data_IF_076567196199
#
_entry.id   IF_076567196199
#
_cell.length_a   1.000
_cell.length_b   1.000
_cell.length_c   1.000
_cell.angle_alpha   90.00
_cell.angle_beta   90.00
_cell.angle_gamma   90.00
#
_symmetry.space_group_name_H-M   'P 1'
#
loop_
_entity.id
_entity.type
_entity.pdbx_description
1 polymer ?
#
# COMPACT_ATOMS: atom_id res chain seq x y z
N UNK A 1 -9.22 52.89 -13.82
CA UNK A 1 -7.69 52.81 -13.95
C UNK A 1 -7.03 52.68 -12.83
N UNK A 2 -6.06 51.34 -12.37
CA UNK A 2 -5.63 50.36 -13.85
C UNK A 2 -5.42 49.40 -13.16
N UNK A 3 -4.91 48.23 -14.02
CA UNK A 3 -4.80 47.00 -13.39
C UNK A 3 -3.41 47.14 -13.25
N UNK A 4 -2.46 46.71 -12.60
CA UNK A 4 -1.32 46.27 -12.54
C UNK A 4 -1.19 44.68 -12.11
N UNK A 5 -0.89 44.42 -13.38
CA UNK A 5 -0.46 42.70 -13.90
C UNK A 5 0.88 42.69 -13.04
N UNK A 6 0.79 41.59 -12.19
CA UNK A 6 1.95 41.12 -11.82
C UNK A 6 2.16 39.49 -12.63
N UNK A 7 3.37 40.20 -13.10
CA UNK A 7 3.96 39.44 -14.15
C UNK A 7 4.68 38.25 -13.19
N UNK A 8 4.52 36.81 -12.53
CA UNK A 8 5.32 35.78 -11.67
C UNK A 8 6.28 35.38 -12.81
N UNK A 9 7.41 35.96 -12.43
CA UNK A 9 9.11 35.08 -13.19
C UNK A 9 9.12 33.60 -12.18
N UNK A 10 9.13 32.78 -12.66
CA UNK A 10 9.36 31.20 -12.15
C UNK A 10 10.63 31.68 -11.63
N UNK A 11 11.16 31.07 -10.01
CA UNK A 11 12.71 31.14 -9.58
C UNK A 11 12.91 29.95 -10.11
N UNK A 12 14.22 29.71 -11.05
CA UNK A 12 14.37 28.76 -10.59
C UNK A 12 14.85 27.66 -9.38
N UNK A 13 13.53 26.72 -9.23
CA UNK A 13 14.51 26.00 -8.41
C UNK A 13 15.50 25.08 -8.88
N UNK A 14 16.89 25.33 -7.90
CA UNK A 14 17.81 24.25 -8.33
C UNK A 14 17.39 23.14 -8.33
N UNK A 15 17.65 22.29 -9.09
CA UNK A 15 17.78 20.50 -8.36
C UNK A 15 18.08 20.15 -6.96
N UNK A 16 17.08 19.59 -6.33
CA UNK A 16 17.18 18.69 -5.18
C UNK A 16 17.90 17.76 -5.95
N UNK A 17 19.31 16.98 -5.67
CA UNK A 17 19.77 15.94 -6.13
C UNK A 17 18.83 14.80 -5.85
N UNK A 18 18.59 13.96 -7.17
CA UNK A 18 17.23 12.41 -6.50
C UNK A 18 17.91 11.83 -4.88
N UNK A 19 17.16 11.81 -4.18
CA UNK A 19 17.34 10.83 -3.07
C UNK A 19 18.12 9.34 -3.84
N UNK A 20 19.30 9.40 -3.72
CA UNK A 20 19.86 7.97 -4.46
C UNK A 20 19.86 7.18 -3.31
N UNK A 21 17.31 6.54 -3.06
CA UNK A 21 17.24 5.42 -2.52
C UNK A 21 18.38 4.15 -2.87
N UNK A 22 18.89 3.50 -1.86
CA UNK A 22 19.72 2.68 -2.23
C UNK A 22 19.45 1.63 -2.49
N UNK A 23 19.48 0.80 -3.95
CA UNK A 23 18.72 0.00 -4.77
C UNK A 23 19.15 -1.40 -3.63
N UNK A 24 18.14 -1.75 -3.13
CA UNK A 24 18.20 -2.77 -2.34
C UNK A 24 19.31 -4.03 -3.72
N UNK A 25 20.30 -4.46 -3.14
CA UNK A 25 20.35 -5.80 -3.88
C UNK A 25 19.85 -6.71 -3.57
N UNK A 26 19.04 -6.83 -4.36
CA UNK A 26 18.46 -8.57 -4.15
C UNK A 26 19.40 -9.29 -3.82
N UNK A 27 19.36 -9.47 -2.27
CA UNK A 27 20.29 -10.71 -1.35
C UNK A 27 20.20 -12.01 -2.45
N UNK A 28 21.33 -12.42 -2.90
CA UNK A 28 20.83 -13.83 -3.99
C UNK A 28 20.52 -14.27 -2.47
N UNK A 29 19.83 -15.31 -3.02
CA UNK A 29 19.43 -16.60 -1.62
C UNK A 29 20.85 -17.89 -1.78
N UNK A 30 21.33 -17.25 -1.00
CA UNK A 30 23.10 -18.08 -0.58
C UNK A 30 22.67 -19.40 -0.61
N UNK A 31 21.59 -20.02 -0.13
CA UNK A 31 20.90 -21.39 -0.37
C UNK A 31 20.79 -21.90 -1.57
N UNK A 32 19.84 -21.19 -2.87
CA UNK A 32 19.93 -21.06 -4.23
C UNK A 32 21.22 -21.20 -4.58
N UNK A 33 22.10 -20.57 -4.33
CA UNK A 33 23.56 -20.75 -5.12
C UNK A 33 24.62 -21.49 -5.17
N UNK A 34 24.64 -22.22 -3.40
CA UNK A 34 24.77 -23.72 -3.27
C UNK A 34 24.45 -24.59 -3.92
N UNK A 35 23.00 -24.89 -3.37
CA UNK A 35 22.31 -25.62 -4.27
C UNK A 35 22.84 -25.91 -5.65
N UNK A 36 22.69 -24.45 -6.65
CA UNK A 36 23.33 -25.08 -7.95
C UNK A 36 24.47 -25.62 -8.13
N UNK A 37 25.55 -24.69 -7.34
CA UNK A 37 26.75 -25.21 -7.69
C UNK A 37 27.20 -26.91 -6.57
N UNK A 38 26.24 -27.20 -5.79
CA UNK A 38 26.21 -28.76 -5.76
C UNK A 38 25.53 -29.54 -6.75
N UNK A 39 24.49 -29.04 -7.60
CA UNK A 39 24.11 -29.95 -8.46
C UNK A 39 25.18 -29.90 -9.67
N UNK A 40 25.69 -28.95 -9.86
CA UNK A 40 26.38 -28.83 -11.30
C UNK A 40 27.95 -29.80 -10.45
N UNK A 41 28.33 -29.68 -9.18
CA UNK A 41 29.37 -30.72 -8.72
C UNK A 41 28.86 -32.19 -9.11
N UNK A 42 27.44 -32.16 -9.09
CA UNK A 42 26.88 -33.63 -9.17
C UNK A 42 26.82 -34.24 -10.32
N UNK A 43 27.11 -33.16 -11.83
CA UNK A 43 26.71 -33.48 -12.82
C UNK A 43 28.09 -33.22 -13.37
N UNK A 44 29.64 -32.51 -12.91
CA UNK A 44 30.38 -32.63 -13.63
C UNK A 44 31.16 -33.86 -13.80
N UNK A 45 30.84 -34.80 -13.06
CA UNK A 45 31.72 -36.26 -13.92
C UNK A 45 30.57 -36.76 -14.99
N UNK A 46 29.35 -36.42 -15.21
CA UNK A 46 28.71 -37.06 -16.18
C UNK A 46 28.95 -36.12 -17.56
N UNK A 47 29.73 -35.38 -16.84
CA UNK A 47 30.20 -34.15 -18.46
C UNK A 47 31.44 -34.74 -18.74
N UNK A 48 32.14 -34.60 -17.80
CA UNK A 48 33.88 -35.42 -18.36
C UNK A 48 33.75 -36.56 -19.12
N UNK A 49 32.64 -37.67 -18.35
CA UNK A 49 32.83 -38.92 -18.91
C UNK A 49 32.11 -39.04 -20.40
N UNK A 50 30.77 -38.09 -20.62
CA UNK A 50 30.30 -38.55 -21.49
C UNK A 50 29.52 -37.45 -22.57
N UNK A 51 30.12 -35.64 -22.10
CA UNK A 51 29.68 -34.60 -22.43
C UNK A 51 28.31 -34.14 -22.09
N UNK A 52 27.74 -33.39 -22.91
CA UNK A 52 26.29 -33.08 -22.99
C UNK A 52 25.01 -34.28 -22.79
N UNK A 53 25.43 -35.29 -23.26
CA UNK A 53 24.43 -36.59 -23.87
C UNK A 53 23.77 -36.86 -22.66
N UNK A 54 25.70 -37.22 -21.08
CA UNK A 54 25.31 -37.89 -20.68
C UNK A 54 24.57 -37.07 -19.34
N UNK A 55 25.46 -36.14 -19.36
CA UNK A 55 24.17 -35.02 -18.56
C UNK A 55 22.65 -34.49 -18.34
N UNK A 56 22.62 -34.60 -19.93
CA UNK A 56 20.97 -34.59 -20.44
C UNK A 56 20.14 -36.01 -19.73
N UNK A 57 20.96 -37.22 -19.99
CA UNK A 57 20.00 -38.39 -19.15
C UNK A 57 20.17 -38.24 -18.15
N UNK A 58 21.25 -37.58 -17.32
CA UNK A 58 21.12 -37.72 -15.80
C UNK A 58 20.25 -36.78 -15.32
N UNK A 59 19.96 -35.61 -16.01
CA UNK A 59 19.03 -34.66 -15.54
C UNK A 59 17.72 -35.42 -15.85
N UNK A 60 17.56 -35.83 -16.76
CA UNK A 60 15.88 -36.45 -17.13
C UNK A 60 15.58 -37.67 -15.92
N UNK A 61 17.04 -38.15 -15.51
CA UNK A 61 17.09 -39.37 -14.69
C UNK A 61 16.82 -38.98 -12.88
N UNK A 62 17.38 -37.67 -12.53
CA UNK A 62 16.81 -37.15 -11.85
C UNK A 62 15.22 -36.40 -11.74
N UNK A 63 14.90 -35.96 -12.83
CA UNK A 63 13.56 -35.58 -12.93
C UNK A 63 12.59 -36.29 -12.83
N UNK A 64 12.90 -37.41 -13.67
CA UNK A 64 11.89 -39.02 -13.33
C UNK A 64 11.95 -39.31 -12.55
N UNK A 65 13.19 -39.44 -11.48
CA UNK A 65 13.10 -40.22 -10.16
C UNK A 65 12.42 -38.93 -9.17
N UNK A 66 12.04 -38.09 -9.23
CA UNK A 66 11.71 -37.02 -8.75
C UNK A 66 10.02 -37.28 -8.55
N UNK A 67 9.56 -38.06 -9.43
CA UNK A 67 8.03 -37.85 -10.20
C UNK A 67 8.01 -36.95 -10.92
N UNK A 68 8.77 -35.62 -11.49
CA UNK A 68 8.63 -34.18 -12.18
C UNK A 68 8.03 -34.98 -13.39
N UNK A 69 6.77 -34.38 -14.07
CA UNK A 69 6.38 -34.45 -15.21
C UNK A 69 6.88 -33.98 -16.28
N UNK A 70 6.67 -34.05 -17.42
CA UNK A 70 7.43 -33.24 -18.59
C UNK A 70 6.97 -32.04 -18.63
N UNK A 71 5.73 -31.90 -18.56
CA UNK A 71 4.96 -30.91 -18.53
C UNK A 71 5.89 -29.65 -17.02
N UNK A 72 5.99 -30.19 -16.14
CA UNK A 72 6.58 -29.28 -14.89
C UNK A 72 8.00 -28.96 -15.05
N UNK A 73 8.57 -30.05 -15.62
CA UNK A 73 10.05 -30.05 -16.76
C UNK A 73 9.78 -28.83 -17.82
N UNK A 74 9.22 -28.45 -18.46
CA UNK A 74 9.14 -27.45 -19.57
C UNK A 74 8.40 -26.09 -18.84
N UNK A 75 7.73 -26.15 -17.35
CA UNK A 75 7.45 -25.38 -16.75
C UNK A 75 9.05 -24.65 -16.44
N UNK A 76 9.73 -25.38 -16.11
CA UNK A 76 10.99 -24.90 -15.63
C UNK A 76 12.03 -23.99 -16.07
N UNK A 77 11.85 -24.75 -17.89
CA UNK A 77 12.32 -23.89 -18.80
C UNK A 77 12.06 -22.78 -19.04
N UNK A 78 10.30 -22.45 -19.18
CA UNK A 78 9.90 -21.00 -19.73
C UNK A 78 9.26 -20.61 -18.42
N UNK A 79 10.90 -19.53 -18.44
CA UNK A 79 10.70 -18.24 -17.52
C UNK A 79 9.76 -17.83 -17.31
N UNK A 80 9.43 -17.92 -16.57
CA UNK A 80 7.76 -17.37 -15.79
C UNK A 80 8.09 -15.54 -15.68
N UNK A 81 7.10 -14.92 -16.24
CA UNK A 81 6.82 -13.92 -16.56
C UNK A 81 7.01 -13.19 -15.42
N UNK A 82 7.96 -11.49 -15.21
CA UNK A 82 8.25 -11.01 -14.43
C UNK A 82 6.82 -10.15 -14.04
N UNK A 83 5.93 -9.44 -13.09
CA UNK A 83 5.01 -8.80 -13.03
C UNK A 83 5.04 -7.43 -14.02
N UNK A 84 6.19 -6.84 -14.20
CA UNK A 84 6.07 -5.78 -15.31
C UNK A 84 5.82 -6.40 -16.63
N UNK A 85 6.51 -7.40 -16.98
CA UNK A 85 6.58 -8.06 -18.21
C UNK A 85 5.55 -9.03 -18.69
N UNK A 86 4.87 -9.05 -17.72
CA UNK A 86 3.41 -10.50 -18.25
C UNK A 86 2.22 -9.33 -18.90
N UNK A 87 2.02 -10.33 -19.50
CA UNK A 87 1.32 -10.49 -20.56
C UNK A 87 -0.14 -11.24 -21.08
N UNK A 88 -1.19 -10.67 -21.43
CA UNK A 88 -2.37 -10.74 -21.06
C UNK A 88 -2.77 -12.58 -21.70
N UNK A 89 -2.57 -12.26 -23.10
CA UNK A 89 -2.07 -13.77 -23.85
C UNK A 89 -0.93 -14.72 -23.56
N UNK A 90 -0.33 -14.57 -22.93
CA UNK A 90 0.98 -15.54 -22.17
C UNK A 90 0.20 -15.93 -21.05
N UNK A 91 -0.25 -15.32 -19.80
CA UNK A 91 -0.89 -15.61 -18.39
C UNK A 91 -2.25 -15.75 -18.02
N UNK A 92 -2.74 -15.89 -18.96
CA UNK A 92 -4.65 -16.01 -18.72
C UNK A 92 -4.93 -17.02 -18.85
N UNK A 93 -4.46 -17.71 -20.23
CA UNK A 93 -4.21 -19.96 -20.03
C UNK A 93 -4.14 -20.31 -18.83
N UNK A 94 -2.75 -20.02 -18.10
CA UNK A 94 -2.26 -20.65 -17.25
C UNK A 94 -3.21 -20.39 -15.78
N UNK A 95 -4.01 -19.34 -15.99
CA UNK A 95 -4.84 -18.97 -14.92
C UNK A 95 -6.26 -19.90 -15.20
N UNK A 96 -6.44 -20.29 -16.07
CA UNK A 96 -7.73 -20.87 -16.17
C UNK A 96 -8.88 -20.03 -17.31
N UNK A 97 -8.54 -18.91 -17.49
CA UNK A 97 -8.79 -17.68 -18.16
C UNK A 97 -8.19 -17.69 -19.60
N UNK A 98 -9.95 -17.14 -20.28
CA UNK A 98 -9.39 -17.01 -22.19
C UNK A 98 -8.81 -15.66 -22.39
N UNK A 99 -7.89 -15.84 -23.12
CA UNK A 99 -7.03 -14.77 -23.84
C UNK A 99 -7.97 -13.98 -24.83
N UNK A 100 -9.22 -14.26 -25.43
CA UNK A 100 -10.15 -12.60 -26.08
C UNK A 100 -10.97 -12.64 -25.44
N UNK A 101 -11.66 -12.99 -24.41
CA UNK A 101 -12.23 -12.10 -23.46
C UNK A 101 -12.36 -10.89 -22.92
N UNK A 102 -10.63 -10.89 -22.21
CA UNK A 102 -10.66 -9.71 -21.39
C UNK A 102 -10.71 -9.72 -20.05
N UNK A 103 -11.10 -8.75 -18.94
CA UNK A 103 -11.79 -9.03 -18.13
C UNK A 103 -13.08 -9.36 -17.81
N UNK A 104 -14.12 -8.86 -18.81
CA UNK A 104 -15.20 -9.22 -19.17
C UNK A 104 -16.04 -10.78 -18.54
N UNK A 105 -15.14 -11.61 -19.11
CA UNK A 105 -14.98 -13.02 -18.38
C UNK A 105 -15.04 -13.19 -17.06
N UNK A 106 -14.25 -12.26 -15.96
CA UNK A 106 -14.58 -12.32 -14.51
C UNK A 106 -15.86 -12.41 -14.01
N UNK A 107 -16.20 -13.19 -13.16
CA UNK A 107 -17.52 -13.27 -12.28
C UNK A 107 -17.98 -11.73 -11.46
N UNK A 108 -18.61 -10.96 -11.31
CA UNK A 108 -19.33 -10.06 -10.50
C UNK A 108 -19.29 -10.28 -9.00
N UNK A 109 -18.49 -9.77 -8.10
CA UNK A 109 -18.51 -9.49 -7.13
C UNK A 109 -19.19 -8.41 -5.99
N UNK A 110 -20.46 -8.30 -5.85
CA UNK A 110 -20.65 -7.31 -4.87
C UNK A 110 -20.15 -7.60 -3.31
N UNK A 111 -20.14 -6.11 -3.05
CA UNK A 111 -19.66 -6.05 -1.42
C UNK A 111 -20.45 -5.31 -0.60
N UNK A 112 -20.54 -5.02 0.64
CA UNK A 112 -21.71 -3.98 1.42
C UNK A 112 -20.80 -3.00 0.89
N UNK A 113 -21.28 -1.63 0.24
CA UNK A 113 -20.39 -0.64 -0.20
C UNK A 113 -21.06 0.52 1.76
N UNK A 114 -19.71 0.74 2.56
CA UNK A 114 -19.40 1.48 3.43
C UNK A 114 -19.25 2.98 2.88
N UNK A 115 -20.12 3.62 3.29
CA UNK A 115 -20.11 5.46 2.86
C UNK A 115 -19.30 6.51 4.30
N UNK A 116 -18.30 7.18 3.98
CA UNK A 116 -17.77 7.50 4.89
C UNK A 116 -18.72 9.14 5.37
N UNK A 117 -18.30 9.45 6.25
CA UNK A 117 -18.83 11.08 6.94
C UNK A 117 -18.22 12.01 5.48
N UNK A 118 -19.10 12.85 5.35
CA UNK A 118 -19.56 13.96 4.78
C UNK A 118 -17.99 15.06 5.69
N UNK A 119 -17.61 14.94 7.04
CA UNK A 119 -16.40 15.70 7.41
C UNK A 119 -15.15 15.13 6.56
N UNK A 120 -15.42 13.64 6.36
CA UNK A 120 -14.04 12.73 6.03
C UNK A 120 -13.67 13.72 4.73
N UNK A 121 -14.83 13.69 3.61
CA UNK A 121 -14.67 13.90 2.35
C UNK A 121 -14.10 15.29 2.53
N UNK A 122 -14.82 16.27 2.96
CA UNK A 122 -14.41 17.21 2.79
C UNK A 122 -12.95 17.70 3.59
N UNK A 123 -12.64 17.00 4.33
CA UNK A 123 -11.13 17.21 4.98
C UNK A 123 -10.17 16.34 3.90
N UNK A 124 -10.46 15.18 3.12
CA UNK A 124 -9.85 14.69 2.29
C UNK A 124 -9.79 15.92 0.80
N UNK A 125 -10.43 16.39 0.48
CA UNK A 125 -10.79 16.92 -0.66
C UNK A 125 -9.61 18.43 -0.40
N UNK A 126 -9.69 19.14 1.05
CA UNK A 126 -8.93 19.77 1.70
C UNK A 126 -7.58 19.35 1.59
N UNK A 127 -6.76 18.47 1.84
CA UNK A 127 -5.74 17.46 1.51
C UNK A 127 -5.50 17.30 0.17
N UNK A 128 -6.47 17.04 -0.69
CA UNK A 128 -5.86 16.69 -2.15
C UNK A 128 -5.92 18.08 -2.62
N UNK A 129 -6.36 18.75 -2.37
CA UNK A 129 -6.46 20.80 -2.88
C UNK A 129 -4.82 21.12 -2.94
N UNK A 130 -4.50 20.66 -1.66
CA UNK A 130 -3.35 20.88 -1.10
C UNK A 130 -1.87 20.30 -1.89
N UNK A 131 -2.21 19.03 -1.95
CA UNK A 131 -1.21 18.48 -2.91
C UNK A 131 -1.62 18.59 -4.23
N UNK A 132 -2.41 18.75 -4.99
CA UNK A 132 -2.66 18.98 -6.39
C UNK A 132 -2.03 20.55 -6.26
N UNK A 133 -1.55 21.83 -5.59
CA UNK A 133 -1.32 22.73 -5.83
C UNK A 133 0.25 22.58 -5.53
N UNK A 134 0.68 21.53 -5.17
CA UNK A 134 2.33 21.06 -4.65
C UNK A 134 2.52 20.25 -6.24
N UNK A 135 1.96 19.18 -6.15
CA UNK A 135 2.20 18.26 -7.32
C UNK A 135 1.72 18.56 -8.74
N UNK A 136 1.12 19.78 -9.15
CA UNK A 136 0.62 20.07 -10.04
C UNK A 136 -0.82 19.28 -10.02
N UNK A 137 -1.60 19.41 -11.29
CA UNK A 137 -2.68 18.92 -11.85
C UNK A 137 -2.61 17.64 -12.56
N UNK A 138 -3.99 16.70 -11.91
CA UNK A 138 -3.72 15.26 -12.30
C UNK A 138 -3.03 15.20 -13.68
N UNK A 139 -3.27 15.99 -14.46
CA UNK A 139 -2.76 15.15 -15.74
C UNK A 139 -0.90 15.47 -16.02
N UNK A 140 -0.65 16.32 -14.84
CA UNK A 140 1.33 15.90 -15.12
C UNK A 140 1.91 15.18 -14.01
N UNK A 141 0.83 14.52 -13.22
CA UNK A 141 1.29 13.24 -12.40
C UNK A 141 2.15 12.19 -12.37
N UNK A 142 3.36 12.05 -11.84
CA UNK A 142 4.41 10.97 -12.49
C UNK A 142 4.64 9.99 -10.79
N UNK A 143 4.16 9.05 -11.13
CA UNK A 143 4.10 7.90 -10.54
C UNK A 143 4.22 8.17 -8.60
N UNK A 144 4.32 8.95 -8.07
CA UNK A 144 5.16 8.79 -6.44
C UNK A 144 3.74 9.91 -5.97
N UNK A 145 3.03 10.45 -7.04
CA UNK A 145 2.08 11.31 -6.16
C UNK A 145 1.00 11.06 -5.92
N UNK A 146 0.71 10.05 -6.01
CA UNK A 146 -0.97 9.26 -5.70
C UNK A 146 -1.43 9.07 -4.32
N UNK A 147 -0.78 9.53 -3.48
CA UNK A 147 -0.90 9.22 -2.09
C UNK A 147 -2.35 9.38 -1.15
N UNK A 148 -3.44 9.63 -1.98
CA UNK A 148 -5.00 9.90 -1.81
C UNK A 148 -5.46 8.95 -1.03
N UNK A 149 -5.00 7.06 -0.82
CA UNK A 149 -5.78 6.68 -0.07
C UNK A 149 -5.36 5.87 1.31
N UNK A 150 -4.14 7.03 1.57
CA UNK A 150 -3.35 6.58 2.56
C UNK A 150 -4.38 7.10 3.73
N UNK A 151 -4.95 8.20 4.10
CA UNK A 151 -6.20 8.87 4.53
C UNK A 151 -7.13 7.79 4.17
N UNK A 152 -7.42 6.92 4.06
CA UNK A 152 -8.60 5.99 4.00
C UNK A 152 -7.72 4.79 4.78
N UNK A 153 -6.89 4.49 4.73
CA UNK A 153 -6.20 3.38 5.35
C UNK A 153 -6.01 4.18 6.78
N UNK A 154 -5.66 5.21 7.11
CA UNK A 154 -5.61 5.43 8.18
C UNK A 154 -6.66 5.48 9.31
N UNK A 155 -7.74 5.50 8.77
CA UNK A 155 -9.46 4.88 9.12
C UNK A 155 -9.21 3.69 10.10
N UNK A 156 -8.62 3.06 10.11
CA UNK A 156 -7.84 1.90 10.49
C UNK A 156 -7.42 1.70 11.83
N UNK A 157 -6.74 3.08 12.29
CA UNK A 157 -5.69 3.50 13.78
C UNK A 157 -4.80 2.54 13.69
N UNK A 158 -3.99 2.50 12.47
CA UNK A 158 -2.50 1.40 12.36
C UNK A 158 -3.04 0.39 12.34
N UNK A 159 -4.25 -0.14 12.07
CA UNK A 159 -4.31 -1.72 11.90
C UNK A 159 -4.17 -1.92 10.36
N UNK A 160 -4.30 -1.20 9.86
CA UNK A 160 -3.55 -1.45 8.56
C UNK A 160 -2.36 -0.83 8.15
N UNK A 161 -1.19 -1.87 7.46
CA UNK A 161 -0.13 -1.12 7.42
C UNK A 161 0.07 -1.07 5.47
N UNK A 162 -0.25 0.11 5.27
CA UNK A 162 0.76 0.46 3.69
C UNK A 162 2.03 -0.03 3.92
N UNK A 163 2.68 -0.63 2.81
CA UNK A 163 4.06 -0.46 2.48
C UNK A 163 4.33 -0.18 1.20
N UNK A 164 4.72 0.22 0.52
CA UNK A 164 5.47 1.12 -0.94
C UNK A 164 6.54 -0.42 -1.05
N UNK A 165 6.57 -0.31 -2.82
CA UNK A 165 7.41 -0.89 -3.33
C UNK A 165 8.17 -1.94 -2.98
N UNK A 166 7.38 -3.34 -2.66
CA UNK A 166 7.68 -4.40 -1.60
C UNK A 166 7.55 -5.31 -2.83
N UNK A 167 8.75 -5.82 -2.79
CA UNK A 167 9.22 -7.08 -3.66
C UNK A 167 8.19 -7.79 -2.97
N UNK A 168 7.52 -8.76 -4.06
CA UNK A 168 7.29 -9.86 -3.59
C UNK A 168 8.21 -11.33 -4.55
N UNK A 169 8.19 -12.47 -3.90
CA UNK A 169 9.49 -13.63 -3.84
C UNK A 169 8.32 -14.32 -5.20
N UNK A 170 9.21 -15.32 -6.12
CA UNK A 170 8.89 -15.81 -7.25
C UNK A 170 7.69 -16.73 -6.41
N UNK A 171 7.32 -17.17 -7.44
CA UNK A 171 6.13 -18.26 -7.14
C UNK A 171 5.98 -19.36 -8.48
N UNK A 172 4.90 -20.13 -8.52
CA UNK A 172 4.81 -21.00 -9.81
C UNK A 172 4.59 -20.30 -11.34
N UNK A 173 3.60 -19.27 -10.77
CA UNK A 173 3.51 -18.64 -11.75
C UNK A 173 3.78 -17.21 -12.41
N UNK A 174 4.72 -16.72 -11.40
CA UNK A 174 5.68 -16.02 -11.88
C UNK A 174 6.97 -15.33 -10.90
N UNK A 175 7.92 -14.82 -12.10
CA UNK A 175 9.36 -14.55 -11.47
C UNK A 175 9.26 -13.35 -9.88
N UNK A 176 8.00 -13.23 -9.82
CA UNK A 176 7.87 -12.15 -8.67
C UNK A 176 8.09 -10.92 -9.19
N UNK A 177 8.35 -9.55 -8.27
CA UNK A 177 8.73 -8.38 -8.99
C UNK A 177 7.93 -7.82 -7.87
N UNK A 178 8.82 -5.95 -7.82
CA UNK A 178 7.47 -4.88 -6.62
C UNK A 178 6.48 -4.52 -7.65
N UNK A 179 5.51 -4.44 -6.03
CA UNK A 179 4.14 -4.04 -5.87
C UNK A 179 4.51 -2.30 -5.47
N UNK A 180 3.79 -1.51 -6.46
CA UNK A 180 3.42 -0.18 -5.71
C UNK A 180 3.38 0.26 -4.29
N UNK A 181 1.92 -0.39 -4.23
CA UNK A 181 1.83 -0.73 -2.62
C UNK A 181 0.74 -1.79 -2.31
N UNK A 182 1.29 -2.49 -1.26
CA UNK A 182 1.03 -3.82 -0.38
C UNK A 182 0.64 -2.95 0.72
N UNK A 183 -1.58 -3.21 1.13
CA UNK A 183 -1.57 -2.55 2.53
C UNK A 183 -1.78 -4.38 3.41
N UNK A 184 -0.72 -4.69 4.30
CA UNK A 184 -1.09 -5.55 5.49
C UNK A 184 -2.05 -5.72 6.56
N UNK A 185 -2.91 -6.09 6.81
CA UNK A 185 -3.27 -7.08 8.12
C UNK A 185 -2.09 -7.69 8.77
N UNK A 186 -2.45 -7.62 10.37
CA UNK A 186 -1.45 -8.80 10.95
C UNK A 186 -0.89 -9.74 10.39
N UNK A 187 0.19 -10.03 11.18
CA UNK A 187 1.53 -10.64 10.90
C UNK A 187 1.84 -10.33 9.20
N UNK A 188 1.84 -9.12 8.97
CA UNK A 188 2.37 -9.45 7.51
C UNK A 188 0.99 -10.02 6.37
N UNK A 189 -0.19 -10.28 6.69
CA UNK A 189 -1.32 -10.83 5.96
C UNK A 189 -1.32 -9.76 4.91
N UNK A 190 -1.34 -9.99 3.52
CA UNK A 190 -1.53 -9.02 2.59
C UNK A 190 -3.23 -8.98 2.76
N UNK A 191 -3.72 -8.01 2.06
CA UNK A 191 -5.13 -7.43 2.22
C UNK A 191 -5.33 -6.96 0.96
N UNK A 192 -5.09 -6.43 0.43
CA UNK A 192 -4.92 -5.16 -0.61
C UNK A 192 -3.62 -5.04 -1.52
N UNK A 193 -3.62 -4.54 -2.41
CA UNK A 193 -2.97 -4.57 -3.66
C UNK A 193 -3.32 -3.16 -4.23
N UNK A 194 -2.18 -2.38 -4.01
CA UNK A 194 -2.36 -1.09 -5.26
C UNK A 194 -1.56 -0.95 -6.33
N UNK A 195 -2.10 -0.91 -7.48
CA UNK A 195 -1.17 -0.56 -8.86
C UNK A 195 -1.44 0.20 -9.16
N UNK A 196 -0.89 1.19 -10.21
CA UNK A 196 -0.94 2.71 -10.42
C UNK A 196 0.08 2.82 -12.02
N UNK A 197 -0.64 3.07 -13.05
CA UNK A 197 -0.20 2.84 -14.13
C UNK A 197 -0.51 4.13 -15.38
N UNK A 198 0.29 4.94 -15.16
CA UNK A 198 0.19 6.30 -16.06
C UNK A 198 0.04 6.31 -17.35
N UNK A 199 -0.03 5.46 -18.38
CA UNK A 199 -0.36 5.21 -19.43
C UNK A 199 -1.30 3.79 -19.78
N UNK A 200 -2.44 3.64 -19.70
CA UNK A 200 -3.55 3.01 -20.10
C UNK A 200 -3.47 2.26 -21.82
N UNK A 201 -2.20 2.96 -22.52
CA UNK A 201 -2.37 1.57 -23.70
C UNK A 201 -2.63 0.41 -24.08
N UNK A 202 -2.58 0.02 -23.31
CA UNK A 202 -2.73 -1.59 -23.13
C UNK A 202 -3.21 -2.10 -21.54
N UNK A 203 -4.22 -1.86 -21.46
CA UNK A 203 -5.41 -2.58 -20.32
C UNK A 203 -4.99 -3.51 -20.10
N UNK A 204 -5.41 -4.33 -21.19
CA UNK A 204 -5.40 -6.33 -21.02
C UNK A 204 -3.93 -6.60 -20.37
N UNK A 205 -2.50 -6.03 -20.48
CA UNK A 205 -1.23 -6.39 -19.94
C UNK A 205 -1.38 -6.00 -18.29
N UNK A 206 -1.78 -4.67 -18.27
CA UNK A 206 -1.85 -4.21 -16.36
C UNK A 206 -2.83 -5.62 -15.90
N UNK A 207 -3.75 -5.84 -16.33
CA UNK A 207 -5.06 -6.57 -15.59
C UNK A 207 -3.96 -7.85 -15.44
N UNK A 208 -3.59 -8.22 -16.31
CA UNK A 208 -2.71 -9.33 -16.53
C UNK A 208 -1.53 -9.31 -15.18
N UNK A 209 -1.25 -8.19 -14.86
CA UNK A 209 0.31 -7.91 -13.75
C UNK A 209 -0.87 -7.87 -12.12
N UNK A 210 -1.55 -7.23 -12.87
CA UNK A 210 -2.59 -7.68 -10.95
C UNK A 210 -2.92 -8.42 -10.75
N UNK A 211 -3.81 -9.76 -11.48
CA UNK A 211 -3.79 -11.16 -11.39
C UNK A 211 -2.95 -12.04 -10.84
N UNK A 212 -1.90 -11.51 -11.27
CA UNK A 212 -0.21 -11.91 -10.78
C UNK A 212 0.26 -11.73 -9.61
N UNK A 213 -0.23 -10.07 -9.11
CA UNK A 213 0.09 -10.10 -8.23
C UNK A 213 -0.68 -10.67 -7.15
N UNK A 214 -2.29 -10.97 -7.50
CA UNK A 214 -3.25 -11.46 -6.33
C UNK A 214 -2.64 -12.54 -6.30
N UNK A 215 -2.48 -13.48 -7.19
CA UNK A 215 -1.69 -15.15 -6.90
C UNK A 215 -1.12 -15.39 -5.94
N UNK A 216 0.50 -14.10 -6.24
CA UNK A 216 0.98 -14.41 -5.11
C UNK A 216 1.20 -14.14 -4.19
N UNK A 217 0.08 -12.91 -3.83
CA UNK A 217 -0.39 -12.37 -2.35
C UNK A 217 -1.32 -13.81 -1.89
N UNK A 218 -2.37 -14.16 -2.17
CA UNK A 218 -2.58 -15.49 -1.85
C UNK A 218 -1.88 -16.31 -1.42
N UNK A 219 -0.68 -16.91 -2.55
CA UNK A 219 0.32 -17.82 -1.88
C UNK A 219 1.45 -17.79 -0.58
N UNK A 220 1.37 -16.34 -0.80
CA UNK A 220 1.92 -15.67 0.47
C UNK A 220 1.65 -15.52 1.56
N UNK A 221 0.17 -15.41 1.70
CA UNK A 221 -0.49 -15.58 2.77
C UNK A 221 -0.93 -17.32 3.08
N UNK A 222 -1.16 -18.31 2.49
CA UNK A 222 -0.90 -19.51 2.71
C UNK A 222 0.24 -19.80 3.10
N UNK A 223 1.30 -19.52 2.56
CA UNK A 223 3.07 -20.14 3.35
C UNK A 223 3.02 -19.70 4.68
N UNK A 224 2.21 -18.61 5.19
CA UNK A 224 1.63 -18.22 6.44
C UNK A 224 0.52 -19.07 8.07
N UNK A 225 0.31 -20.30 6.84
CA UNK A 225 -1.04 -21.30 7.14
C UNK A 225 -2.44 -20.52 7.63
N UNK A 226 -2.09 -19.68 6.32
CA UNK A 226 -3.99 -18.80 6.61
C UNK A 226 -4.62 -19.01 5.65
N UNK A 227 -4.93 -20.58 6.10
CA UNK A 227 -6.18 -21.00 5.49
C UNK A 227 -7.35 -21.39 6.30
N UNK A 228 -8.87 -21.49 5.99
CA UNK A 228 -9.40 -20.77 4.65
C UNK A 228 -8.70 -19.45 4.94
N UNK A 229 -8.27 -18.63 4.10
CA UNK A 229 -7.95 -17.32 3.79
C UNK A 229 -9.28 -16.46 3.28
N UNK A 230 -9.58 -15.15 3.61
CA UNK A 230 -10.40 -14.14 2.74
C UNK A 230 -10.04 -13.48 1.42
N UNK A 231 -10.64 -13.24 0.29
CA UNK A 231 -9.97 -13.01 -0.86
C UNK A 231 -9.31 -11.67 -1.06
N UNK A 232 -7.85 -11.85 -1.76
CA UNK A 232 -7.55 -10.69 -1.45
C UNK A 232 -7.71 -9.87 -3.30
N UNK A 233 -7.82 -8.54 -2.49
CA UNK A 233 -8.45 -7.18 -3.12
C UNK A 233 -7.04 -6.63 -4.32
N UNK A 234 -7.55 -5.73 -4.76
CA UNK A 234 -6.70 -4.81 -5.50
C UNK A 234 -7.21 -4.27 -6.39
N UNK A 235 -6.67 -2.80 -6.51
CA UNK A 235 -6.90 -1.67 -7.07
C UNK A 235 -6.08 -1.43 -8.33
N UNK A 236 -6.32 -1.28 -9.71
CA UNK A 236 -5.70 -0.89 -10.62
C UNK A 236 -6.14 0.77 -10.90
N UNK A 237 -4.92 1.53 -11.52
CA UNK A 237 -6.04 2.90 -11.33
C UNK A 237 -4.50 3.97 -12.60
N UNK A 238 -5.40 4.55 -13.12
CA UNK A 238 -4.37 5.32 -13.74
C UNK A 238 -4.57 7.13 -13.51
N UNK A 239 -5.55 7.39 -12.20
CA UNK A 239 -5.68 8.09 -11.77
C UNK A 239 -7.06 8.86 -12.43
N UNK A 240 -7.68 7.71 -13.61
CA UNK A 240 -8.62 8.30 -13.90
C UNK A 240 -9.84 6.98 -14.27
N UNK A 241 -9.47 6.19 -14.37
CA UNK A 241 -9.87 4.99 -14.56
C UNK A 241 -9.61 3.79 -12.91
N UNK A 242 -10.27 3.59 -12.55
CA UNK A 242 -10.21 2.80 -11.04
C UNK A 242 -11.01 1.34 -11.25
N UNK A 243 -10.23 0.11 -11.49
CA UNK A 243 -10.83 -0.89 -11.66
C UNK A 243 -10.27 -2.04 -10.41
N UNK A 244 -12.15 -2.58 -9.92
CA UNK A 244 -11.43 -3.40 -8.46
C UNK A 244 -11.40 -4.81 -8.85
N UNK A 245 -10.86 -5.28 -8.21
CA UNK A 245 -11.01 -7.03 -8.87
C UNK A 245 -10.58 -7.59 -7.31
N UNK A 246 -10.72 -8.86 -7.32
CA UNK A 246 -10.63 -9.86 -6.01
C UNK A 246 -9.50 -11.30 -6.44
N UNK A 247 -9.59 -11.87 -5.49
CA UNK A 247 -9.40 -13.38 -6.13
C UNK A 247 -9.18 -13.81 -4.74
N UNK A 248 -10.07 -15.43 -4.67
CA UNK A 248 -10.05 -16.05 -3.57
C UNK A 248 -9.38 -17.34 -3.10
N UNK A 249 -8.47 -17.24 -4.20
CA UNK A 249 -7.53 -18.35 -4.47
C UNK A 249 -7.99 -19.47 -5.31
N UNK A 250 -9.28 -19.34 -5.87
CA UNK A 250 -10.05 -19.93 -6.99
C UNK A 250 -10.20 -19.78 -8.08
N UNK A 251 -10.96 -18.38 -7.89
CA UNK A 251 -11.68 -17.46 -8.85
C UNK A 251 -11.32 -16.20 -8.66
N UNK A 252 -11.17 -15.59 -10.00
CA UNK A 252 -10.96 -14.16 -10.37
C UNK A 252 -11.85 -13.42 -10.11
N UNK A 253 -12.39 -12.08 -9.63
CA UNK A 253 -14.17 -11.49 -9.77
C UNK A 253 -13.48 -10.07 -9.97
N UNK A 254 -14.82 -9.41 -10.73
CA UNK A 254 -14.60 -7.78 -10.74
C UNK A 254 -15.81 -7.37 -10.08
N UNK A 255 -15.34 -6.05 -9.80
CA UNK A 255 -16.26 -5.55 -8.65
C UNK A 255 -16.86 -4.16 -8.94
N UNK A 256 -15.69 -3.42 -9.36
CA UNK A 256 -16.33 -1.98 -9.90
C UNK A 256 -15.38 -1.52 -10.99
N UNK A 257 -16.30 -0.51 -11.12
CA UNK A 257 -15.07 0.39 -12.27
C UNK A 257 -15.63 1.75 -11.63
N UNK A 258 -14.92 2.77 -11.87
CA UNK A 258 -15.03 4.21 -11.57
C UNK A 258 -14.13 5.12 -12.63
N UNK A 259 -14.66 6.00 -13.49
CA UNK A 259 -14.09 6.91 -14.16
C UNK A 259 -14.46 8.21 -13.39
N UNK A 260 -13.13 9.07 -12.71
CA UNK A 260 -12.42 9.72 -12.07
C UNK A 260 -12.05 11.26 -13.16
N UNK A 261 -13.25 12.35 -14.10
CA UNK A 261 -12.47 13.34 -14.37
C UNK A 261 -11.21 13.47 -14.37
N UNK A 262 -10.04 14.62 -14.86
CA UNK A 262 -9.20 14.67 -14.15
C UNK A 262 -9.41 16.53 -14.02
N UNK A 263 -10.63 17.29 -14.69
CA UNK A 263 -10.91 18.30 -15.12
C UNK A 263 -12.78 18.70 -14.96
N UNK A 264 -13.33 19.42 -14.15
CA UNK A 264 -12.66 20.59 -13.12
C UNK A 264 -12.38 20.00 -12.17
N UNK A 265 -11.22 20.74 -11.26
CA UNK A 265 -10.59 20.15 -9.67
C UNK A 265 -12.00 19.22 -9.27
N UNK A 266 -12.95 20.39 -9.38
CA UNK A 266 -14.19 20.15 -8.50
C UNK A 266 -14.66 18.24 -8.76
N UNK A 267 -15.17 18.38 -9.96
CA UNK A 267 -15.45 16.93 -10.04
C UNK A 267 -14.37 16.14 -10.14
N UNK A 268 -13.02 16.13 -10.34
CA UNK A 268 -11.74 15.44 -9.45
C UNK A 268 -11.72 14.70 -8.14
N UNK A 269 -11.96 15.81 -7.39
CA UNK A 269 -12.74 15.75 -6.09
C UNK A 269 -13.63 15.14 -5.39
N UNK A 270 -14.65 15.49 -5.99
CA UNK A 270 -16.05 14.19 -6.03
C UNK A 270 -15.73 12.86 -6.72
N UNK A 271 -14.85 12.89 -7.53
CA UNK A 271 -14.72 11.40 -8.21
C UNK A 271 -14.07 10.41 -7.11
N UNK A 272 -13.03 11.50 -6.52
CA UNK A 272 -12.00 10.73 -5.66
C UNK A 272 -12.58 10.53 -4.40
N UNK A 273 -13.75 11.11 -4.06
CA UNK A 273 -14.43 10.92 -2.55
C UNK A 273 -15.18 9.40 -2.65
N UNK A 274 -16.08 9.12 -4.36
CA UNK A 274 -16.90 8.19 -4.35
C UNK A 274 -15.55 6.68 -4.25
N UNK A 275 -14.02 7.04 -4.95
CA UNK A 275 -13.46 5.83 -5.13
C UNK A 275 -12.98 5.68 -3.57
N UNK A 276 -13.33 6.43 -2.50
CA UNK A 276 -12.67 6.47 -1.33
C UNK A 276 -13.42 5.48 -0.44
N UNK A 277 -14.62 5.49 -0.74
CA UNK A 277 -15.97 4.67 -0.32
C UNK A 277 -15.78 3.58 -0.43
N UNK A 278 -15.35 3.36 -1.95
CA UNK A 278 -15.20 1.66 -2.30
C UNK A 278 -14.12 1.28 -1.96
N UNK A 279 -12.94 1.95 -1.97
CA UNK A 279 -11.95 1.70 -1.29
C UNK A 279 -11.87 1.19 0.15
N UNK A 280 -12.57 2.16 0.99
CA UNK A 280 -13.27 1.86 2.50
C UNK A 280 -13.59 0.90 2.49
N UNK A 281 -14.51 0.59 1.95
CA UNK A 281 -15.49 -0.76 1.61
C UNK A 281 -14.87 -1.99 1.59
N UNK A 282 -13.78 -2.10 0.99
CA UNK A 282 -12.68 -3.55 0.44
C UNK A 282 -12.10 -3.43 1.45
N UNK A 283 -11.26 -2.30 1.75
CA UNK A 283 -10.62 -2.51 3.13
C UNK A 283 -11.46 -3.19 4.77
N UNK A 284 -12.40 -2.57 4.56
CA UNK A 284 -13.60 -3.33 5.65
C UNK A 284 -13.63 -4.50 5.41
N UNK A 285 -14.55 -4.68 4.49
CA UNK A 285 -15.00 -5.65 4.11
C UNK A 285 -13.72 -7.87 3.82
N UNK A 286 -12.61 -6.72 3.44
CA UNK A 286 -11.28 -7.71 3.98
C UNK A 286 -10.89 -7.96 5.04
N UNK A 287 -10.66 -6.60 5.93
CA UNK A 287 -9.91 -6.74 7.42
C UNK A 287 -11.54 -7.93 7.88
N UNK A 288 -12.68 -7.77 7.98
CA UNK A 288 -14.02 -8.56 8.80
C UNK A 288 -13.34 -9.84 8.08
N UNK A 289 -13.07 -10.14 6.71
CA UNK A 289 -12.91 -11.60 6.64
C UNK A 289 -11.76 -12.00 7.09
N UNK A 290 -10.57 -11.06 7.64
CA UNK A 290 -9.48 -11.95 8.10
C UNK A 290 -9.66 -11.78 9.65
N UNK A 291 -10.54 -11.05 10.41
CA UNK A 291 -10.97 -11.68 11.59
C UNK A 291 -11.39 -12.70 11.97
N UNK A 292 -12.89 -12.92 11.24
CA UNK A 292 -13.33 -13.97 10.62
C UNK A 292 -12.37 -15.70 10.94
N UNK A 293 -11.54 -15.20 9.74
CA UNK A 293 -10.63 -16.24 9.41
C UNK A 293 -10.18 -16.70 11.39
N UNK A 294 -9.22 -16.02 11.62
CA UNK A 294 -8.17 -15.81 13.17
C UNK A 294 -9.27 -16.22 14.01
N UNK A 295 -10.23 -16.11 14.20
CA UNK A 295 -11.56 -16.22 15.11
C UNK A 295 -11.87 -17.84 15.25
N UNK A 296 -12.41 -18.03 13.75
CA UNK A 296 -12.31 -19.65 13.41
C UNK A 296 -11.24 -20.26 13.99
N UNK A 297 -9.90 -20.22 13.50
CA UNK A 297 -8.55 -20.82 13.70
C UNK A 297 -8.55 -21.16 15.14
N UNK A 298 -8.88 -19.86 16.13
CA UNK A 298 -8.45 -19.79 17.44
C UNK A 298 -9.37 -20.67 17.98
N UNK A 299 -10.70 -20.97 17.69
CA UNK A 299 -11.39 -21.68 17.92
C UNK A 299 -11.47 -23.29 17.99
N UNK A 300 -10.85 -23.62 16.80
CA UNK A 300 -10.63 -25.07 16.42
C UNK A 300 -9.10 -25.29 17.11
N UNK A 301 -8.23 -24.53 17.52
CA UNK A 301 -7.13 -24.70 18.37
C UNK A 301 -7.59 -25.06 19.56
N UNK A 302 -8.05 -24.10 20.14
CA UNK A 302 -9.13 -24.33 21.46
C UNK A 302 -9.70 -25.86 21.86
N UNK A 303 -10.73 -26.20 20.46
CA UNK A 303 -11.08 -26.90 20.52
C UNK A 303 -10.40 -28.54 20.55
N UNK A 304 -8.97 -28.49 19.72
CA UNK A 304 -8.21 -29.69 19.78
C UNK A 304 -7.29 -30.02 21.43
N UNK A 305 -7.54 -28.74 22.06
CA UNK A 305 -6.87 -28.68 23.66
C UNK A 305 -5.48 -28.09 23.36
N UNK A 306 -5.10 -27.68 22.23
CA UNK A 306 -3.79 -27.13 21.69
C UNK A 306 -3.68 -25.95 22.57
N UNK A 307 -3.18 -26.13 23.92
CA UNK A 307 -2.45 -25.02 24.54
C UNK A 307 -0.99 -24.42 24.48
N UNK A 308 -0.80 -25.27 23.19
CA UNK A 308 0.80 -25.03 22.95
C UNK A 308 0.93 -23.11 22.37
N UNK A 309 1.66 -22.86 23.55
CA UNK A 309 2.17 -21.28 23.40
C UNK A 309 2.25 -20.95 22.51
N UNK A 310 3.36 -22.13 21.73
CA UNK A 310 4.21 -21.82 20.82
C UNK A 310 3.63 -21.78 19.06
N UNK A 311 4.10 -20.34 18.68
CA UNK A 311 4.43 -19.78 17.55
C UNK A 311 3.07 -20.47 16.02
N UNK A 312 1.97 -20.86 16.54
CA UNK A 312 0.54 -20.49 16.00
C UNK A 312 0.79 -19.34 14.95
N UNK A 313 1.82 -18.01 14.56
CA UNK A 313 2.20 -17.17 13.59
C UNK A 313 3.47 -17.12 14.11
N UNK A 314 4.00 -17.65 13.66
CA UNK A 314 5.53 -17.30 13.41
C UNK A 314 5.58 -15.99 12.67
N UNK A 315 5.96 -14.61 13.49
CA UNK A 315 5.62 -13.58 12.69
C UNK A 315 7.40 -13.40 11.90
N UNK A 316 6.80 -13.88 10.67
CA UNK A 316 8.08 -13.81 10.64
C UNK A 316 8.86 -12.63 10.62
N UNK A 317 10.44 -12.87 10.80
CA UNK A 317 10.84 -11.96 11.66
C UNK A 317 10.57 -10.48 11.57
N UNK A 318 9.96 -9.66 12.49
CA UNK A 318 9.75 -8.27 12.26
C UNK A 318 10.89 -7.45 12.14
N UNK A 319 11.02 -7.54 10.09
CA UNK A 319 12.28 -6.98 9.70
C UNK A 319 13.04 -4.91 10.60
N UNK A 320 12.69 -5.47 11.51
CA UNK A 320 12.76 -4.39 12.27
C UNK A 320 13.14 -5.05 13.81
N UNK A 321 14.05 -5.66 13.98
CA UNK A 321 14.71 -6.19 15.59
C UNK A 321 14.62 -5.06 16.55
N UNK A 322 13.55 -4.12 17.03
CA UNK A 322 13.23 -3.53 18.17
C UNK A 322 13.53 -4.68 19.11
N UNK A 323 14.19 -4.70 20.25
CA UNK A 323 14.44 -5.34 21.61
C UNK A 323 12.77 -5.10 22.36
N UNK A 324 12.16 -4.46 21.56
CA UNK A 324 10.64 -4.93 22.91
C UNK A 324 9.90 -6.73 22.88
N UNK A 325 9.86 -6.77 24.43
CA UNK A 325 9.27 -8.05 24.64
C UNK A 325 8.02 -7.73 23.61
N UNK A 326 7.86 -9.50 23.10
CA UNK A 326 6.25 -9.58 22.06
C UNK A 326 5.09 -9.04 23.11
N UNK A 327 4.51 -8.60 22.48
CA UNK A 327 3.14 -7.98 22.93
C UNK A 327 2.24 -9.47 22.92
N UNK A 328 1.59 -8.99 24.33
CA UNK A 328 0.80 -10.71 24.22
C UNK A 328 -0.27 -10.91 23.01
N UNK A 329 -0.31 -11.75 22.70
CA UNK A 329 -1.71 -12.07 21.70
C UNK A 329 -2.81 -11.74 22.29
N UNK A 330 -3.50 -10.93 20.98
CA UNK A 330 -5.14 -11.20 21.65
C UNK A 330 -5.80 -12.43 21.66
N UNK A 331 -6.67 -13.01 23.39
CA UNK A 331 -7.62 -13.31 23.71
C UNK A 331 -8.32 -13.63 22.69
N UNK A 332 -9.11 -15.15 22.18
CA UNK A 332 -10.54 -15.16 21.91
C UNK A 332 -11.70 -14.47 21.46
N UNK A 333 -12.01 -14.05 22.68
CA UNK A 333 -12.89 -12.86 23.17
C UNK A 333 -12.37 -11.66 22.55
N UNK A 334 -11.26 -11.47 22.83
CA UNK A 334 -10.50 -10.22 22.05
C UNK A 334 -10.80 -10.30 20.78
N UNK A 335 -10.53 -11.32 19.99
CA UNK A 335 -11.06 -11.44 18.28
C UNK A 335 -12.53 -11.20 18.37
N UNK A 336 -13.38 -12.26 18.90
CA UNK A 336 -14.38 -12.02 18.65
C UNK A 336 -15.63 -10.89 18.57
N UNK A 337 -14.82 -10.00 19.81
CA UNK A 337 -15.38 -8.22 20.08
C UNK A 337 -15.32 -7.56 18.81
N UNK A 338 -13.80 -8.02 18.34
CA UNK A 338 -13.33 -7.34 17.27
C UNK A 338 -13.91 -7.36 15.66
N UNK A 339 -14.61 -8.39 15.55
CA UNK A 339 -15.18 -9.33 14.25
C UNK A 339 -16.68 -8.38 14.52
N UNK A 340 -17.22 -9.06 15.90
CA UNK A 340 -18.66 -8.31 15.95
C UNK A 340 -18.78 -6.44 15.71
N UNK A 341 -17.76 -6.13 16.30
CA UNK A 341 -17.66 -4.50 15.88
C UNK A 341 -17.84 -4.25 15.23
N UNK A 342 -16.44 -4.61 13.75
CA UNK A 342 -16.34 -4.33 12.12
C UNK A 342 -17.75 -4.43 11.98
N UNK A 343 -18.37 -6.08 11.85
CA UNK A 343 -19.64 -6.40 11.50
C UNK A 343 -20.64 -5.13 11.51
N UNK A 344 -21.13 -4.65 12.93
CA UNK A 344 -21.56 -3.81 13.33
C UNK A 344 -21.53 -2.36 12.54
N UNK A 345 -20.01 -2.22 12.49
CA UNK A 345 -19.65 -0.97 12.02
C UNK A 345 -20.44 -1.04 10.49
N UNK A 346 -20.07 -1.80 9.45
CA UNK A 346 -20.06 -2.15 8.25
C UNK A 346 -21.77 -1.98 8.16
N UNK A 347 -22.23 -2.87 8.82
CA UNK A 347 -24.07 -2.72 8.72
C UNK A 347 -24.29 -1.01 9.08
N UNK A 348 -24.16 -0.30 9.95
CA UNK A 348 -23.82 1.39 10.42
C UNK A 348 -23.68 1.89 9.03
N UNK A 349 -22.34 1.76 8.65
CA UNK A 349 -22.22 2.27 7.24
C UNK A 349 -22.32 2.48 5.70
N UNK A 350 -23.01 0.93 5.72
CA UNK A 350 -23.55 0.65 4.61
C UNK A 350 -25.19 1.53 4.57
N UNK A 351 -25.89 1.85 5.69
CA UNK A 351 -26.81 2.39 5.37
C UNK A 351 -26.84 3.51 6.25
N UNK A 352 -26.22 4.69 6.34
CA UNK A 352 -26.38 5.92 6.80
C UNK A 352 -27.53 6.61 6.31
N UNK A 353 -28.22 7.34 7.72
CA UNK A 353 -29.47 8.33 7.59
C UNK A 353 -29.62 9.37 6.54
N UNK A 354 -29.19 9.46 5.02
CA UNK A 354 -29.18 10.29 3.86
C UNK A 354 -30.17 11.46 4.07
N UNK A 355 -30.75 11.67 5.01
CA UNK A 355 -32.17 13.04 4.79
C UNK A 355 -31.67 14.37 5.18
N UNK A 356 -30.42 14.20 5.99
CA UNK A 356 -29.66 15.49 6.13
C UNK A 356 -28.46 15.23 6.15
N UNK A 357 -28.10 16.02 5.93
CA UNK A 357 -25.78 15.78 6.23
C UNK A 357 -25.88 15.57 7.61
N UNK A 358 -26.74 16.46 9.08
CA UNK A 358 -25.84 15.63 10.05
C UNK A 358 -26.29 14.52 10.30
N UNK A 359 -27.62 13.99 9.51
CA UNK A 359 -27.76 12.51 10.13
C UNK A 359 -26.52 11.84 9.90
N UNK A 360 -26.27 12.00 8.76
CA UNK A 360 -25.31 11.69 7.54
C UNK A 360 -23.94 11.06 8.47
N UNK A 361 -23.50 12.47 8.77
CA UNK A 361 -22.04 12.55 9.42
C UNK A 361 -22.57 11.66 10.81
N UNK A 362 -23.54 12.06 11.38
CA UNK A 362 -23.69 11.26 12.90
C UNK A 362 -23.64 9.90 12.93
N UNK A 363 -24.57 9.22 12.14
CA UNK A 363 -24.62 7.70 11.80
C UNK A 363 -23.18 7.14 11.29
N UNK A 364 -22.98 8.08 10.09
CA UNK A 364 -21.30 7.37 9.46
C UNK A 364 -20.21 7.35 10.65
N UNK A 365 -20.23 8.65 11.87
CA UNK A 365 -19.34 8.70 12.48
C UNK A 365 -19.54 7.68 13.77
N UNK A 366 -21.00 7.20 14.12
CA UNK A 366 -21.09 6.15 15.26
C UNK A 366 -20.03 4.68 14.92
N UNK A 367 -20.47 4.70 13.04
CA UNK A 367 -20.16 3.64 12.46
C UNK A 367 -18.40 3.71 12.46
N UNK A 368 -17.85 4.31 12.55
CA UNK A 368 -16.37 4.97 12.15
C UNK A 368 -16.00 4.41 14.11
N UNK A 369 -16.73 5.04 15.27
CA UNK A 369 -16.21 4.65 16.37
C UNK A 369 -16.58 3.54 16.49
N UNK A 370 -17.46 2.62 16.08
CA UNK A 370 -17.28 1.07 16.52
C UNK A 370 -16.03 0.24 15.94
N UNK A 371 -15.44 0.66 14.90
CA UNK A 371 -14.32 0.10 13.90
C UNK A 371 -13.13 0.91 14.72
N UNK A 372 -13.13 2.30 15.64
CA UNK A 372 -12.04 2.56 16.32
C UNK A 372 -11.73 1.89 18.00
N UNK A 373 -13.37 1.19 18.07
CA UNK A 373 -12.83 0.94 19.71
C UNK A 373 -11.76 -0.20 19.78
N UNK A 374 -11.12 -0.43 20.95
CA UNK A 374 -9.70 -0.88 21.37
C UNK A 374 -9.85 -2.08 21.55
N UNK A 375 -10.15 -3.13 20.67
CA UNK A 375 -10.22 -4.75 21.22
C UNK A 375 -8.83 -5.48 20.88
N UNK A 376 -8.25 -4.56 19.75
CA UNK A 376 -6.86 -5.30 19.19
C UNK A 376 -5.85 -4.42 19.62
N UNK A 377 -4.66 -4.67 20.30
CA UNK A 377 -3.44 -3.74 19.91
C UNK A 377 -3.58 -3.15 18.61
N UNK A 378 -2.60 -2.00 18.49
CA UNK A 378 -2.06 -1.17 17.26
C UNK A 378 -1.55 -1.96 17.06
N UNK A 379 -0.31 -2.23 15.33
CA UNK A 379 0.24 -2.69 14.82
C UNK A 379 1.21 -1.76 15.18
N UNK A 380 2.63 -1.69 15.20
CA UNK A 380 4.48 -1.41 15.26
C UNK A 380 4.34 -0.16 16.68
N UNK A 381 2.74 -0.14 17.12
CA UNK A 381 3.58 1.04 18.36
C UNK A 381 3.21 0.09 19.76
N UNK A 382 4.95 -0.14 19.91
CA UNK A 382 5.34 -0.44 21.76
C UNK A 382 4.52 1.19 22.01
N UNK A 383 4.77 2.46 21.43
CA UNK A 383 4.45 3.30 21.59
C UNK A 383 3.36 3.77 21.47
N UNK A 384 2.15 3.80 22.43
CA UNK A 384 1.35 4.36 22.11
C UNK A 384 0.85 5.42 22.26
N UNK A 385 1.12 6.15 20.71
CA UNK A 385 1.46 7.48 20.38
C UNK A 385 0.21 8.52 21.00
N UNK A 386 0.30 8.86 22.17
CA UNK A 386 -0.65 10.50 22.35
C UNK A 386 -0.78 11.24 21.48
N UNK A 387 -2.01 12.17 21.35
CA UNK A 387 -1.78 13.12 20.80
C UNK A 387 -0.35 13.86 21.40
N UNK A 388 0.02 13.86 22.75
CA UNK A 388 1.45 14.26 23.14
C UNK A 388 2.34 13.76 22.96
N UNK A 389 2.91 12.40 22.54
CA UNK A 389 3.93 11.81 22.31
C UNK A 389 3.70 12.33 21.22
N UNK A 390 3.24 12.60 19.60
CA UNK A 390 2.82 12.92 18.72
C UNK A 390 3.38 14.51 18.60
N UNK A 391 2.88 15.09 19.12
CA UNK A 391 3.36 16.40 19.62
C UNK A 391 4.96 16.49 19.90
N UNK A 392 5.54 16.24 21.45
CA UNK A 392 6.54 15.83 21.76
C UNK A 392 7.49 15.08 20.72
N UNK A 393 7.56 14.51 19.79
CA UNK A 393 8.24 14.17 18.95
C UNK A 393 8.80 14.71 17.75
N UNK A 394 7.04 15.56 17.46
CA UNK A 394 7.06 16.52 15.97
C UNK A 394 7.79 17.64 16.33
N UNK A 395 7.94 18.04 17.84
CA UNK A 395 8.80 19.09 18.48
C UNK A 395 10.09 19.28 18.37
N UNK A 396 10.52 17.95 18.72
CA UNK A 396 11.98 17.24 19.16
C UNK A 396 12.54 17.31 17.76
N UNK A 397 11.93 16.39 16.79
CA UNK A 397 12.21 17.15 15.22
C UNK A 397 12.44 18.17 15.05
N UNK A 398 11.54 19.12 15.04
CA UNK A 398 11.28 20.69 14.63
C UNK A 398 13.17 21.03 15.42
N UNK A 399 12.89 20.88 16.43
CA UNK A 399 14.11 21.58 17.32
C UNK A 399 15.38 20.99 16.37
N UNK A 400 15.61 19.55 16.31
CA UNK A 400 16.79 19.66 15.54
C UNK A 400 17.07 20.26 14.36
N UNK A 401 15.90 20.34 13.34
CA UNK A 401 15.52 20.77 12.46
C UNK A 401 16.10 21.98 12.24
N UNK A 402 16.04 23.17 13.39
CA UNK A 402 16.16 24.61 13.94
C UNK A 402 17.52 24.48 14.37
N UNK A 403 18.04 23.39 15.20
CA UNK A 403 19.83 23.18 15.23
C UNK A 403 20.67 23.29 13.85
N UNK A 404 19.83 22.35 13.06
CA UNK A 404 20.63 22.07 11.97
C UNK A 404 21.06 23.39 10.69
N UNK A 405 20.30 24.75 11.18
CA UNK A 405 19.61 25.43 10.48
C UNK A 405 20.63 26.27 11.01
N UNK A 406 20.58 26.33 12.36
CA UNK A 406 21.63 27.27 13.03
C UNK A 406 23.23 27.17 13.03
N UNK A 407 23.26 26.05 13.35
CA UNK A 407 24.65 25.62 13.11
C UNK A 407 25.46 25.49 11.76
N UNK A 408 24.34 25.84 10.46
CA UNK A 408 24.51 26.19 9.22
C UNK A 408 25.00 27.32 9.13
N UNK A 409 24.07 28.50 10.24
CA UNK A 409 24.01 29.97 9.94
C UNK A 409 25.42 30.83 10.39
N UNK A 410 26.08 29.58 11.61
CA UNK A 410 27.60 30.12 12.59
C UNK A 410 28.66 29.56 11.69
N UNK A 411 28.55 28.39 10.63
CA UNK A 411 29.88 28.22 9.78
C UNK A 411 29.96 29.14 8.72
N UNK A 412 29.05 30.63 8.39
CA UNK A 412 28.70 31.27 7.52
C UNK A 412 29.74 32.64 7.83
N UNK A 413 29.95 32.63 9.39
CA UNK A 413 30.40 34.11 10.09
C UNK A 413 31.61 33.95 10.26
N UNK A 414 32.83 33.47 9.79
CA UNK A 414 34.32 33.76 9.04
C UNK A 414 34.63 34.20 7.68
N UNK A 415 34.13 35.76 7.56
CA UNK A 415 35.08 36.48 6.67
C UNK A 415 34.26 36.19 5.08
N UNK A 416 32.49 37.10 5.47
CA UNK A 416 32.43 37.76 4.08
C UNK A 416 30.80 38.48 4.28
N UNK A 417 31.09 40.08 4.51
CA UNK A 417 30.48 40.90 4.86
C UNK A 417 29.40 41.05 3.23
N UNK A 418 28.53 40.54 2.69
CA UNK A 418 27.19 40.90 2.23
C UNK A 418 26.15 40.31 2.45
N UNK A 419 25.27 41.00 2.91
CA UNK A 419 23.61 40.61 2.57
C UNK A 419 23.06 39.75 3.93
N UNK A 420 22.82 40.61 4.95
CA UNK A 420 21.99 40.14 5.93
C UNK A 420 20.40 41.22 6.28
N UNK A 421 19.70 41.74 5.62
CA UNK A 421 18.68 42.37 6.26
C UNK A 421 17.01 42.51 5.40
N UNK A 422 17.08 41.09 5.43
CA UNK A 422 15.40 40.74 5.52
C UNK A 422 15.64 39.68 6.52
N UNK A 423 14.83 39.65 7.45
CA UNK A 423 13.83 39.03 8.32
C UNK A 423 14.13 39.43 9.97
N UNK A 424 13.41 40.35 10.41
CA UNK A 424 12.80 40.52 11.56
C UNK A 424 11.54 41.60 11.60
N UNK A 425 10.48 40.94 11.00
CA UNK A 425 9.27 41.81 11.01
C UNK A 425 8.38 40.45 10.56
N UNK A 426 7.97 39.89 12.12
CA UNK A 426 6.55 39.13 12.02
C UNK A 426 6.43 38.70 13.28
N UNK A 427 7.12 39.42 14.37
CA UNK A 427 6.99 39.43 15.50
C UNK A 427 7.53 40.84 16.76
N UNK A 428 6.11 41.36 16.38
CA UNK A 428 5.87 42.14 17.55
C UNK A 428 4.46 43.20 17.19
N UNK A 429 3.37 43.53 17.02
CA UNK A 429 2.25 44.22 17.22
C UNK A 429 1.79 44.96 18.78
N UNK A 430 2.30 45.98 19.01
CA UNK A 430 1.39 46.80 20.22
C UNK A 430 1.79 48.06 19.80
N UNK A 431 1.43 49.21 19.53
CA UNK A 431 1.56 50.55 20.16
C UNK A 431 1.70 51.69 19.17
N UNK A 432 0.29 52.49 19.02
CA UNK A 432 0.17 53.61 19.49
C UNK A 432 0.98 54.68 18.67
N UNK A 433 0.85 55.48 17.71
CA UNK A 433 0.89 57.27 17.43
C UNK A 433 1.87 58.07 17.27
N UNK A 434 1.79 58.76 16.18
CA UNK A 434 2.19 59.89 16.35
C UNK A 434 2.20 60.62 14.90
N UNK A 435 1.84 61.50 14.27
CA UNK A 435 1.77 63.07 13.58
C UNK A 435 2.62 63.08 12.14
N UNK A 436 1.22 63.89 11.32
CA UNK A 436 1.26 64.35 10.36
C UNK A 436 2.70 65.27 9.77
N UNK A 437 3.14 65.48 8.45
CA UNK A 437 3.40 66.94 7.98
C UNK A 437 3.43 66.52 6.94
N UNK A 438 2.11 67.08 5.75
CA UNK A 438 2.96 67.99 4.71
C UNK A 438 4.58 67.94 4.21
N UNK A 439 4.65 68.46 2.50
CA UNK A 439 3.84 68.30 1.06
C UNK A 439 4.53 69.08 0.48
N UNK A 440 4.26 69.40 -0.82
CA UNK A 440 5.32 69.38 -2.02
C UNK A 440 5.15 68.25 -3.23
N UNK A 441 4.97 68.75 -4.34
CA UNK A 441 5.20 69.15 -5.30
C UNK A 441 6.90 68.87 -5.65
N UNK A 442 7.34 68.17 -7.04
CA UNK A 442 7.14 68.21 -8.07
C UNK A 442 6.74 66.79 -9.03
#
# INVERSE_FOLDING_TARGET
>A
MSLAQLSFVPRNCRYCPPLKMSKRKQQADDNLEATIDSVKELLQPLFDEGGNDLVGRGILRIVHDSGMTAAALLRLEKKNPSFSAAKWASIVPSLGLRDDLGISQLETLTIPQAILPPSFHRQLMKNSSQWIDVYQEPENHHREEARWYVPVCSLFHGRLVDKPENPMPSTPETSGGEVEHEVFLFNNLILFIIEMKFVTENDKDYFAQVLLKLVSAIELNRDRDFDPQPPIYAMLSDLTNFYFLSYDGTKFRWMDEITVPKRPRVKFMNGMSRVSDVLFSLLLHGYIGVLAAVEQRSTMRNEAGDSSKHNSFSAGSPLIKKSGRPSPRPSLDGWSKALLKAREAQTVLAKPNFMTEETWERDSMRGMALLTERYLNKFGSAVDWTDNDSRLEIDGMMAQHIEFYRSRANVGNNGSPCVTTWWLYLIRGRGSNFRKWRGCEE
#
